data_IF_586148738618
#
_entry.id   IF_586148738618
#
_cell.length_a   1.000
_cell.length_b   1.000
_cell.length_c   1.000
_cell.angle_alpha   90.00
_cell.angle_beta   90.00
_cell.angle_gamma   90.00
#
_symmetry.space_group_name_H-M   'P 1'
#
loop_
_entity.id
_entity.type
_entity.pdbx_description
1 polymer ?
#
# COMPACT_ATOMS: atom_id res chain seq x y z
N UNK A 1 -11.78 16.17 8.14
CA UNK A 1 -11.62 15.95 6.55
C UNK A 1 -11.02 14.17 6.71
N UNK A 2 -11.75 13.84 5.35
CA UNK A 2 -11.41 12.18 4.89
C UNK A 2 -10.75 11.43 5.66
N UNK A 3 -9.42 11.59 5.85
CA UNK A 3 -8.03 11.43 6.81
C UNK A 3 -8.55 10.81 8.27
N UNK A 4 -8.53 12.26 9.01
CA UNK A 4 -9.37 12.33 10.16
C UNK A 4 -10.32 11.50 10.66
N UNK A 5 -11.45 10.79 9.88
CA UNK A 5 -12.81 10.19 10.18
C UNK A 5 -11.82 8.62 8.87
N UNK A 6 -11.06 8.39 8.43
CA UNK A 6 -10.55 7.30 8.00
C UNK A 6 -10.06 6.41 9.12
N UNK A 7 -10.81 5.00 8.39
CA UNK A 7 -10.09 4.32 9.90
C UNK A 7 -8.76 2.85 9.35
N UNK A 8 -8.83 3.27 8.05
CA UNK A 8 -7.42 2.58 7.41
C UNK A 8 -6.72 3.76 6.38
N UNK A 9 -5.84 3.54 6.47
CA UNK A 9 -4.49 4.28 5.72
C UNK A 9 -4.08 2.95 4.59
N UNK A 10 -4.02 3.36 3.42
CA UNK A 10 -3.71 2.37 2.29
C UNK A 10 -2.57 3.17 1.35
N UNK A 11 -1.09 2.53 1.25
CA UNK A 11 -0.30 3.26 0.70
C UNK A 11 0.44 2.32 0.18
N UNK A 12 1.62 2.59 -1.56
CA UNK A 12 2.18 1.85 -1.75
C UNK A 12 3.40 2.15 -0.80
N UNK A 13 4.54 1.13 0.12
CA UNK A 13 5.41 1.55 0.43
C UNK A 13 5.14 2.92 1.69
N UNK A 14 4.13 2.62 2.22
CA UNK A 14 3.25 3.60 3.40
C UNK A 14 4.13 4.56 4.45
N UNK A 15 5.06 3.67 5.19
CA UNK A 15 6.13 4.26 5.80
C UNK A 15 6.16 5.47 5.83
N UNK A 16 7.16 5.45 4.11
CA UNK A 16 7.73 6.48 3.49
C UNK A 16 7.35 7.84 3.82
N UNK A 17 5.71 7.69 2.82
CA UNK A 17 4.91 8.91 2.80
C UNK A 17 4.28 9.65 4.15
N UNK A 18 3.83 8.61 5.62
CA UNK A 18 4.36 9.17 6.65
C UNK A 18 5.35 9.62 7.33
N UNK A 19 6.34 9.13 6.75
CA UNK A 19 7.65 10.10 7.73
C UNK A 19 7.78 11.29 7.38
N UNK A 20 7.29 11.62 5.42
CA UNK A 20 7.84 12.66 5.13
C UNK A 20 7.05 13.57 5.54
N UNK A 21 5.28 13.36 5.55
CA UNK A 21 4.75 14.10 6.10
C UNK A 21 4.96 14.56 7.31
N UNK A 22 5.15 13.62 7.99
CA UNK A 22 5.52 14.05 9.75
C UNK A 22 6.80 14.50 10.12
N UNK A 23 7.43 14.88 8.92
CA UNK A 23 8.92 15.85 8.78
C UNK A 23 8.45 16.73 8.57
N UNK A 24 7.65 17.44 7.42
CA UNK A 24 7.12 18.58 6.77
C UNK A 24 6.68 19.25 7.66
N UNK A 25 5.53 18.59 8.65
CA UNK A 25 4.42 18.79 9.51
C UNK A 25 5.44 19.43 10.98
N UNK A 26 7.01 18.63 11.56
CA UNK A 26 7.66 19.40 12.24
C UNK A 26 8.36 20.39 12.42
N UNK A 27 8.28 20.56 10.73
CA UNK A 27 9.34 21.89 9.98
C UNK A 27 8.31 23.23 10.29
N UNK A 28 7.19 22.98 10.48
CA UNK A 28 5.95 24.55 10.94
C UNK A 28 5.51 23.44 12.16
N UNK A 29 5.40 23.11 13.04
CA UNK A 29 5.41 22.82 14.70
C UNK A 29 4.11 22.48 14.67
N UNK A 30 3.63 21.71 13.67
CA UNK A 30 2.04 21.11 13.24
C UNK A 30 2.45 19.56 14.23
N UNK A 31 1.40 19.06 14.93
CA UNK A 31 0.99 18.15 15.88
C UNK A 31 0.80 16.96 14.99
N UNK A 32 2.17 16.04 14.39
CA UNK A 32 1.19 14.78 13.00
C UNK A 32 0.94 13.43 14.24
N UNK A 33 0.71 13.44 15.51
CA UNK A 33 0.21 12.35 16.13
C UNK A 33 -0.51 11.94 15.56
N UNK A 34 -1.47 12.42 15.08
CA UNK A 34 -2.77 11.67 14.40
C UNK A 34 -2.25 10.71 13.31
N UNK A 35 -1.25 10.26 12.76
CA UNK A 35 -0.65 9.21 11.52
C UNK A 35 -0.51 8.19 12.93
N UNK A 36 -0.30 7.89 14.00
CA UNK A 36 -0.15 7.12 14.82
C UNK A 36 -1.04 6.31 15.27
N UNK A 37 -2.29 6.66 15.12
CA UNK A 37 -3.33 6.05 16.01
C UNK A 37 -4.23 5.29 14.34
N UNK A 38 -3.58 5.39 13.19
CA UNK A 38 -4.17 4.94 12.05
C UNK A 38 -3.87 4.04 11.84
N UNK A 39 -4.90 2.72 11.78
CA UNK A 39 -4.39 1.41 10.78
C UNK A 39 -3.59 1.77 9.41
N UNK A 40 -2.73 0.60 9.20
CA UNK A 40 -2.04 1.07 8.06
C UNK A 40 -2.31 -0.13 7.03
N UNK A 41 -2.37 -0.64 5.71
CA UNK A 41 -2.49 -1.25 4.91
C UNK A 41 -1.07 -0.85 3.98
N UNK A 42 0.33 -1.64 3.62
CA UNK A 42 1.37 -1.15 2.79
C UNK A 42 1.18 -2.22 1.43
N UNK A 43 0.13 -2.17 0.64
CA UNK A 43 0.48 -2.76 -0.78
C UNK A 43 1.49 -3.41 -0.82
N UNK A 44 2.49 -3.13 -1.27
CA UNK A 44 4.20 -3.58 -0.95
C UNK A 44 4.19 -4.53 0.08
N UNK A 45 4.23 -4.53 0.87
CA UNK A 45 4.35 -5.21 1.87
C UNK A 45 3.46 -6.56 2.13
N UNK A 46 2.31 -6.31 1.72
CA UNK A 46 0.85 -6.98 2.22
C UNK A 46 0.97 -7.93 0.69
N UNK A 47 1.29 -7.38 -0.26
CA UNK A 47 1.47 -8.30 -1.60
C UNK A 47 2.88 -8.60 -2.07
N UNK A 48 3.91 -8.99 -1.23
CA UNK A 48 5.08 -9.53 -1.47
C UNK A 48 4.55 -10.88 -2.30
N UNK A 49 4.45 -11.50 -0.83
CA UNK A 49 3.90 -12.93 -1.18
C UNK A 49 3.33 -13.42 -2.44
N UNK A 50 2.13 -12.65 -2.91
CA UNK A 50 1.35 -13.38 -3.37
C UNK A 50 2.17 -12.40 -5.04
N UNK A 51 3.08 -11.07 -5.33
CA UNK A 51 3.44 -10.88 -6.50
C UNK A 51 4.88 -11.95 -6.82
N UNK A 52 5.14 -12.60 -6.04
CA UNK A 52 6.34 -13.65 -6.03
C UNK A 52 7.45 -13.22 -7.02
N UNK A 53 8.14 -11.79 -7.00
CA UNK A 53 9.06 -11.60 -8.32
C UNK A 53 10.09 -11.83 -7.25
N UNK A 54 10.85 -13.11 -8.22
CA UNK A 54 11.94 -13.63 -7.88
C UNK A 54 13.58 -11.99 -7.18
N UNK A 55 14.41 -12.62 -6.48
CA UNK A 55 15.25 -11.92 -6.23
C UNK A 55 16.64 -11.93 -7.55
N UNK A 56 16.95 -11.03 -8.31
CA UNK A 56 18.04 -10.80 -9.36
C UNK A 56 19.18 -11.88 -9.10
N UNK A 57 19.91 -11.39 -7.38
CA UNK A 57 20.78 -11.38 -6.70
C UNK A 57 20.83 -13.46 -6.12
N UNK A 58 20.21 -14.32 -6.84
CA UNK A 58 19.87 -15.66 -5.56
C UNK A 58 19.74 -15.23 -4.15
N UNK A 59 19.32 -13.96 -3.61
CA UNK A 59 18.68 -14.25 -2.28
C UNK A 59 17.58 -15.01 -2.31
N UNK A 60 17.27 -15.16 -0.68
CA UNK A 60 15.94 -16.29 -0.28
C UNK A 60 14.73 -14.88 -0.74
N UNK A 61 13.73 -15.43 -0.65
CA UNK A 61 12.23 -14.76 -0.64
C UNK A 61 11.72 -14.10 -2.09
N UNK A 62 10.99 -13.36 -1.98
CA UNK A 62 10.56 -12.66 -2.97
C UNK A 62 11.41 -11.25 -3.13
N UNK A 63 11.52 -10.58 -3.97
CA UNK A 63 11.58 -8.99 -4.08
C UNK A 63 10.07 -8.36 -3.64
N UNK A 64 10.52 -6.91 -2.69
CA UNK A 64 9.40 -6.12 -2.88
C UNK A 64 8.45 -5.91 -4.41
N UNK A 65 7.45 -5.42 -4.45
CA UNK A 65 7.13 -5.44 -5.93
C UNK A 65 6.95 -3.78 -5.74
N UNK A 66 7.73 -3.12 -7.41
CA UNK A 66 7.49 -2.08 -7.29
C UNK A 66 5.67 -1.61 -7.44
N UNK A 67 5.32 -0.47 -7.59
CA UNK A 67 4.10 0.26 -7.62
C UNK A 67 3.77 -0.66 -8.99
N UNK A 68 4.12 -0.35 -10.04
CA UNK A 68 4.12 -1.16 -11.69
C UNK A 68 3.70 -2.45 -11.72
N UNK A 69 4.63 -2.92 -10.91
CA UNK A 69 4.78 -4.48 -10.87
C UNK A 69 3.31 -4.68 -10.06
N UNK A 70 3.19 -4.64 -9.07
CA UNK A 70 1.94 -5.04 -8.14
C UNK A 70 0.75 -4.24 -9.25
N UNK A 71 0.58 -3.38 -9.64
CA UNK A 71 -0.64 -2.61 -10.75
C UNK A 71 -0.81 -3.98 -11.94
N UNK A 72 0.60 -4.30 -12.67
CA UNK A 72 0.20 -5.16 -13.60
C UNK A 72 0.08 -7.02 -12.86
N UNK A 73 0.75 -6.75 -12.10
CA UNK A 73 0.27 -8.53 -11.76
C UNK A 73 -1.09 -8.71 -11.18
N UNK A 74 -1.52 -7.61 -10.46
CA UNK A 74 -3.17 -6.98 -9.97
C UNK A 74 -4.09 -7.15 -11.02
N UNK A 75 -3.98 -6.11 -12.02
CA UNK A 75 -4.85 -5.42 -12.68
C UNK A 75 -4.74 -5.93 -14.12
N UNK A 76 -3.66 -6.91 -14.80
CA UNK A 76 -3.25 -7.14 -15.64
C UNK A 76 -2.84 -6.10 -17.04
N UNK A 77 -2.93 -4.84 -16.17
CA UNK A 77 -2.54 -3.52 -17.16
C UNK A 77 -1.34 -2.81 -17.28
N UNK A 78 -0.26 -2.32 -18.06
CA UNK A 78 0.69 -1.85 -17.96
C UNK A 78 0.27 -0.02 -17.25
N UNK A 79 0.90 0.19 -15.61
CA UNK A 79 0.76 1.41 -15.46
C UNK A 79 1.42 2.37 -16.52
N UNK A 80 0.51 3.53 -17.07
CA UNK A 80 1.21 4.11 -17.96
C UNK A 80 1.55 5.57 -17.03
N UNK A 81 2.53 6.79 -17.15
CA UNK A 81 3.03 8.04 -16.42
C UNK A 81 3.07 7.76 -15.30
N UNK A 82 3.72 6.91 -14.75
CA UNK A 82 4.46 6.72 -13.33
C UNK A 82 4.71 8.17 -13.33
N UNK A 83 5.14 8.25 -11.79
CA UNK A 83 5.81 9.29 -11.15
C UNK A 83 4.68 10.78 -10.83
N UNK A 84 3.57 10.76 -11.01
CA UNK A 84 2.72 11.89 -11.03
C UNK A 84 2.07 11.40 -9.76
N UNK A 85 2.04 12.26 -8.65
CA UNK A 85 0.93 11.91 -7.36
C UNK A 85 -0.03 11.73 -7.39
N UNK A 86 -1.06 11.92 -8.37
CA UNK A 86 -2.57 11.01 -8.61
C UNK A 86 -2.55 10.02 -9.12
N UNK A 87 -1.66 10.03 -10.50
CA UNK A 87 -1.41 8.97 -10.46
C UNK A 87 -0.80 7.22 -10.03
N UNK A 88 -0.28 7.57 -9.19
CA UNK A 88 0.65 6.64 -8.13
C UNK A 88 -0.83 6.81 -7.03
N UNK A 89 -1.24 6.70 -6.56
CA UNK A 89 -2.29 7.28 -5.34
C UNK A 89 -3.67 6.60 -6.42
N UNK A 90 -4.06 6.36 -7.59
CA UNK A 90 -5.09 5.73 -7.64
C UNK A 90 -4.52 4.41 -8.26
N UNK A 91 -3.30 4.22 -9.24
CA UNK A 91 -2.51 2.82 -8.87
C UNK A 91 -2.55 1.86 -7.49
N UNK A 92 -2.27 2.93 -6.82
CA UNK A 92 -2.15 1.95 -5.25
C UNK A 92 -3.59 1.85 -4.66
N UNK A 93 -4.72 2.45 -5.07
CA UNK A 93 -6.01 2.26 -5.25
C UNK A 93 -6.38 1.10 -5.85
N UNK A 94 -6.17 1.33 -7.14
CA UNK A 94 -6.79 -0.40 -7.80
C UNK A 94 -5.83 -1.29 -7.28
N UNK A 95 -4.66 -1.45 -7.12
CA UNK A 95 -3.83 -2.77 -6.51
C UNK A 95 -4.81 -3.06 -5.30
N UNK A 96 -4.92 -2.39 -4.56
CA UNK A 96 -5.79 -2.43 -3.24
C UNK A 96 -7.16 -3.08 -3.37
N UNK A 97 -8.24 -2.62 -4.10
CA UNK A 97 -9.56 -3.30 -4.20
C UNK A 97 -9.16 -4.75 -5.39
N UNK A 98 -8.36 -4.22 -6.71
CA UNK A 98 -8.01 -6.27 -7.11
C UNK A 98 -7.64 -6.75 -6.34
N UNK A 99 -6.54 -6.72 -5.43
CA UNK A 99 -6.23 -7.67 -4.25
C UNK A 99 -7.51 -8.21 -3.09
N UNK A 100 -8.55 -7.61 -3.00
CA UNK A 100 -9.79 -7.68 -2.48
C UNK A 100 -10.52 -8.70 -3.56
N UNK A 101 -11.26 -7.99 -4.44
CA UNK A 101 -11.70 -8.74 -5.70
C UNK A 101 -10.85 -10.27 -6.26
N UNK A 102 -9.97 -10.09 -5.91
CA UNK A 102 -9.15 -11.78 -6.18
C UNK A 102 -9.30 -12.17 -4.66
N UNK A 103 -9.40 -11.75 -3.68
CA UNK A 103 -9.63 -12.72 -2.50
C UNK A 103 -7.96 -13.12 -2.01
N UNK A 104 -7.14 -11.85 -2.39
CA UNK A 104 -5.85 -12.43 -2.13
C UNK A 104 -5.77 -11.62 -0.45
N UNK A 105 -6.51 -10.37 -0.24
CA UNK A 105 -6.86 -10.17 0.99
C UNK A 105 -7.81 -9.81 1.72
N UNK A 106 -8.42 -9.91 2.97
CA UNK A 106 -10.01 -9.82 3.36
C UNK A 106 -9.74 -8.37 4.18
N UNK A 107 -10.61 -7.43 3.62
CA UNK A 107 -11.00 -6.75 4.32
C UNK A 107 -12.34 -6.62 5.20
N UNK A 108 -12.25 -6.24 6.50
CA UNK A 108 -13.35 -6.64 7.42
C UNK A 108 -13.68 -5.20 7.64
N UNK A 109 -15.20 -5.06 7.20
CA UNK A 109 -15.55 -3.70 7.39
C UNK A 109 -16.17 -3.81 8.87
N UNK A 110 -16.35 -4.50 9.78
CA UNK A 110 -16.91 -4.48 11.11
C UNK A 110 -15.71 -3.81 11.78
N UNK A 111 -14.31 -4.59 11.57
CA UNK A 111 -13.19 -3.99 12.00
C UNK A 111 -12.11 -3.46 10.83
N UNK A 112 -12.58 -2.23 10.82
CA UNK A 112 -11.07 -1.68 9.49
C UNK A 112 -9.78 -2.63 9.73
N UNK A 113 -10.07 -3.47 9.24
CA UNK A 113 -8.36 -4.11 9.62
C UNK A 113 -8.06 -4.77 8.24
N UNK A 114 -7.10 -5.13 7.95
CA UNK A 114 -7.10 -6.65 6.93
C UNK A 114 -6.35 -7.76 7.35
N UNK A 115 -7.14 -8.59 7.14
CA UNK A 115 -6.07 -9.61 7.65
C UNK A 115 -5.22 -10.44 6.19
N UNK A 116 -4.37 -10.47 6.04
CA UNK A 116 -3.35 -10.87 5.30
C UNK A 116 -3.53 -12.77 5.29
N UNK A 117 -4.78 -13.15 4.40
CA UNK A 117 -4.59 -14.48 4.85
C UNK A 117 -4.01 -15.09 3.02
N UNK A 118 -2.84 -15.69 3.41
CA UNK A 118 -2.45 -16.61 2.38
C UNK A 118 -3.28 -18.01 1.49
N UNK A 119 -3.36 -17.03 0.71
CA UNK A 119 -4.25 -18.10 -0.17
C UNK A 119 -3.51 -19.11 -0.12
N UNK A 120 -4.15 -19.93 0.05
CA UNK A 120 -3.39 -21.67 0.11
C UNK A 120 -2.75 -22.31 -1.36
#
# INVERSE_FOLDING_TARGET
PAFHSADLVVGHNIIYDIEIIKSECSRFNIVSSVFNDKSRFCTMNQLTAFCKIPRLNGGTGFKFPSLSEAYEILTGSHLINCHDALVDTEACKAIFFSAIEKGVIRFNEEHPTVLAEMVR
#
